data_IF_605928940656
#
_entry.id   IF_605928940656
#
_cell.length_a   1.000
_cell.length_b   1.000
_cell.length_c   1.000
_cell.angle_alpha   90.00
_cell.angle_beta   90.00
_cell.angle_gamma   90.00
#
_symmetry.space_group_name_H-M   'P 1'
#
loop_
_entity.id
_entity.type
_entity.pdbx_description
1 polymer ?
#
# COMPACT_ATOMS: atom_id res chain seq x y z
N UNK A 1 -6.90 32.79 -21.84
CA UNK A 1 -6.18 32.35 -20.78
C UNK A 1 -7.36 32.23 -19.29
N UNK A 2 -8.04 32.97 -18.66
CA UNK A 2 -8.92 32.93 -17.80
C UNK A 2 -10.09 32.18 -17.95
N UNK A 3 -10.37 31.28 -18.96
CA UNK A 3 -11.14 30.99 -19.69
C UNK A 3 -11.22 29.03 -19.06
N UNK A 4 -10.07 28.59 -19.19
CA UNK A 4 -9.80 27.49 -18.65
C UNK A 4 -10.19 26.27 -17.95
N UNK A 5 -9.48 27.25 -16.71
CA UNK A 5 -10.18 26.93 -15.24
C UNK A 5 -11.66 26.89 -15.02
N UNK A 6 -12.44 27.54 -15.81
CA UNK A 6 -14.45 27.71 -15.58
C UNK A 6 -14.61 26.73 -16.56
N UNK A 7 -13.80 26.28 -17.72
CA UNK A 7 -13.64 24.85 -18.30
C UNK A 7 -13.78 23.62 -17.97
N UNK A 8 -12.72 23.74 -17.30
CA UNK A 8 -12.35 22.81 -16.56
C UNK A 8 -13.28 22.01 -15.22
N UNK A 9 -13.58 23.00 -14.38
CA UNK A 9 -15.08 23.25 -13.64
C UNK A 9 -16.10 22.30 -14.10
N UNK A 10 -16.74 23.27 -15.35
CA UNK A 10 -17.90 22.89 -16.11
C UNK A 10 -17.96 21.67 -16.88
N UNK A 11 -16.87 21.35 -17.12
CA UNK A 11 -16.68 19.83 -17.43
C UNK A 11 -16.74 18.92 -16.55
N UNK A 12 -15.85 18.67 -16.05
CA UNK A 12 -15.84 17.92 -14.06
C UNK A 12 -17.59 17.89 -13.89
N UNK A 13 -18.16 19.06 -13.57
CA UNK A 13 -19.85 19.36 -13.06
C UNK A 13 -20.59 18.48 -13.95
N UNK A 14 -19.98 18.68 -15.63
CA UNK A 14 -20.94 18.01 -16.46
C UNK A 14 -20.80 16.40 -16.20
N UNK A 15 -19.40 16.08 -16.39
CA UNK A 15 -19.16 14.63 -16.82
C UNK A 15 -19.57 13.71 -15.67
N UNK A 16 -19.32 14.72 -14.11
CA UNK A 16 -20.01 14.06 -13.01
C UNK A 16 -21.52 13.22 -12.36
N UNK A 17 -23.09 14.14 -13.68
CA UNK A 17 -24.01 13.64 -13.47
C UNK A 17 -24.01 13.34 -14.71
N UNK A 18 -23.43 13.27 -15.70
CA UNK A 18 -23.74 12.29 -16.79
C UNK A 18 -23.38 10.92 -16.83
N UNK A 19 -22.06 10.65 -16.04
CA UNK A 19 -21.25 9.32 -16.02
C UNK A 19 -22.61 8.47 -14.71
N UNK A 20 -23.41 9.49 -13.95
CA UNK A 20 -24.43 8.63 -13.26
C UNK A 20 -25.36 8.12 -13.87
N UNK A 21 -25.81 8.48 -14.91
CA UNK A 21 -27.26 7.82 -16.34
C UNK A 21 -26.37 6.93 -17.15
N UNK A 22 -25.13 7.52 -18.03
CA UNK A 22 -24.67 7.05 -19.31
C UNK A 22 -23.23 7.05 -18.64
N UNK A 23 -22.48 6.69 -18.15
CA UNK A 23 -21.27 6.31 -18.05
C UNK A 23 -19.95 6.07 -19.30
N UNK A 24 -20.49 5.15 -20.35
CA UNK A 24 -20.10 4.84 -21.39
C UNK A 24 -20.12 5.97 -22.39
N UNK A 25 -20.93 6.31 -22.42
CA UNK A 25 -21.60 7.62 -23.24
C UNK A 25 -20.39 8.96 -22.68
N UNK A 26 -20.55 9.08 -21.43
CA UNK A 26 -19.64 10.21 -20.85
C UNK A 26 -18.21 9.61 -20.97
N UNK A 27 -17.73 8.62 -21.07
CA UNK A 27 -16.47 8.09 -21.77
C UNK A 27 -15.72 8.18 -23.17
N UNK A 28 -16.60 7.94 -24.10
CA UNK A 28 -16.57 8.72 -25.26
C UNK A 28 -16.67 9.91 -25.77
N UNK A 29 -17.37 10.79 -24.98
CA UNK A 29 -17.02 11.91 -24.93
C UNK A 29 -15.62 13.12 -23.87
N UNK A 30 -15.27 12.47 -23.33
CA UNK A 30 -14.31 12.86 -22.32
C UNK A 30 -13.18 12.11 -23.24
N UNK A 31 -12.79 11.26 -24.27
CA UNK A 31 -11.88 10.61 -24.96
C UNK A 31 -11.61 11.64 -25.84
N UNK A 32 -12.79 12.19 -26.39
CA UNK A 32 -12.52 12.84 -27.85
C UNK A 32 -12.53 14.46 -27.29
N UNK A 33 -12.32 14.94 -25.95
CA UNK A 33 -11.56 16.16 -25.67
C UNK A 33 -10.42 16.27 -25.97
N UNK A 34 -9.76 17.90 -26.10
CA UNK A 34 -8.51 17.93 -26.62
C UNK A 34 -7.52 17.64 -25.36
N UNK A 35 -5.95 16.95 -25.84
CA UNK A 35 -5.66 17.07 -24.14
C UNK A 35 -5.56 18.22 -23.36
N UNK A 36 -5.16 18.20 -22.05
CA UNK A 36 -5.40 19.25 -21.04
C UNK A 36 -6.03 18.92 -20.08
N UNK A 37 -6.23 20.10 -19.12
CA UNK A 37 -6.40 20.15 -18.18
C UNK A 37 -8.37 20.18 -17.85
N UNK A 38 -8.96 20.63 -19.15
CA UNK A 38 -10.49 19.64 -19.11
C UNK A 38 -10.69 18.51 -19.29
N UNK A 39 -10.04 18.24 -19.79
CA UNK A 39 -9.89 16.78 -20.20
C UNK A 39 -9.39 15.76 -19.01
N UNK A 40 -8.54 16.51 -18.48
CA UNK A 40 -7.76 15.84 -17.12
C UNK A 40 -8.75 15.69 -15.55
N UNK A 41 -9.40 16.85 -15.91
CA UNK A 41 -10.79 16.84 -14.93
C UNK A 41 -11.83 16.53 -14.91
N UNK A 42 -11.96 15.94 -16.40
CA UNK A 42 -13.22 15.45 -16.80
C UNK A 42 -13.22 13.68 -16.62
N UNK A 43 -11.79 13.14 -16.67
CA UNK A 43 -11.44 11.86 -16.82
C UNK A 43 -11.53 11.65 -14.97
N UNK A 44 -10.98 12.28 -14.14
CA UNK A 44 -10.83 12.26 -13.30
C UNK A 44 -12.26 12.39 -12.36
N UNK A 45 -13.77 13.00 -13.17
CA UNK A 45 -15.00 13.37 -12.36
C UNK A 45 -15.85 11.55 -13.04
N UNK A 46 -15.49 11.06 -14.25
CA UNK A 46 -16.32 9.91 -15.04
C UNK A 46 -15.46 8.88 -14.08
N UNK A 47 -14.13 8.79 -13.83
CA UNK A 47 -13.71 7.94 -13.02
C UNK A 47 -14.48 7.81 -11.35
N UNK A 48 -14.59 8.31 -10.76
CA UNK A 48 -15.19 8.71 -9.42
C UNK A 48 -16.54 8.19 -9.22
N UNK A 49 -17.48 8.70 -10.75
CA UNK A 49 -18.64 8.55 -10.94
C UNK A 49 -19.19 7.16 -11.35
N UNK A 50 -18.41 6.67 -12.12
CA UNK A 50 -18.62 5.24 -12.60
C UNK A 50 -18.06 4.04 -12.08
N UNK A 51 -16.99 3.91 -11.43
CA UNK A 51 -16.40 2.95 -9.87
C UNK A 51 -17.64 2.56 -9.38
N UNK A 52 -18.28 4.14 -8.61
CA UNK A 52 -19.57 3.59 -7.90
C UNK A 52 -20.42 2.72 -8.38
N UNK A 53 -20.76 2.89 -9.25
CA UNK A 53 -22.06 2.22 -10.10
C UNK A 53 -21.40 0.55 -10.70
N UNK A 54 -20.22 0.57 -11.25
CA UNK A 54 -19.12 -0.58 -11.87
C UNK A 54 -18.01 -0.30 -12.06
N UNK A 55 -17.09 -0.87 -10.48
CA UNK A 55 -15.86 -0.28 -10.86
C UNK A 55 -15.34 -1.26 -11.60
N UNK A 56 -15.53 -2.76 -12.10
CA UNK A 56 -14.80 -3.60 -12.96
C UNK A 56 -14.95 -2.87 -14.10
N UNK A 57 -16.12 -1.94 -14.39
CA UNK A 57 -16.10 -1.52 -16.00
C UNK A 57 -14.95 -0.48 -16.20
N UNK A 58 -15.16 0.03 -15.11
CA UNK A 58 -14.54 1.39 -14.61
C UNK A 58 -12.99 0.66 -15.16
N UNK A 59 -12.28 -0.17 -14.15
CA UNK A 59 -11.33 -0.44 -14.26
C UNK A 59 -10.55 -0.86 -15.78
N UNK A 60 -11.30 -1.40 -16.73
CA UNK A 60 -11.36 -1.87 -17.83
C UNK A 60 -11.00 -0.70 -18.83
N UNK A 61 -11.95 0.71 -18.72
CA UNK A 61 -11.70 2.01 -19.51
C UNK A 61 -10.51 2.01 -18.67
N UNK A 62 -10.24 2.60 -17.70
CA UNK A 62 -9.35 3.10 -17.55
C UNK A 62 -8.16 2.54 -17.76
N UNK A 63 -7.83 0.95 -17.96
CA UNK A 63 -6.59 0.33 -18.41
C UNK A 63 -6.61 0.53 -20.25
N UNK A 64 -7.74 0.82 -20.90
CA UNK A 64 -7.40 1.34 -22.09
C UNK A 64 -6.96 2.50 -21.94
N UNK A 65 -7.37 3.19 -21.45
CA UNK A 65 -6.42 4.89 -20.94
C UNK A 65 -5.27 5.02 -20.89
N UNK A 66 -4.71 4.12 -20.38
CA UNK A 66 -3.52 3.95 -19.23
C UNK A 66 -2.45 3.37 -20.17
N UNK A 67 -3.00 2.29 -21.34
CA UNK A 67 -2.59 1.73 -22.64
C UNK A 67 -2.31 2.77 -23.83
N UNK A 68 -2.82 3.56 -23.62
CA UNK A 68 -3.17 4.15 -24.79
C UNK A 68 -1.90 5.74 -24.65
N UNK A 69 -1.77 6.31 -22.84
CA UNK A 69 -1.16 7.42 -22.97
C UNK A 69 0.24 7.39 -21.93
N UNK A 70 -0.15 6.38 -20.97
CA UNK A 70 0.74 5.90 -20.60
C UNK A 70 0.34 5.97 -19.16
N UNK A 71 -0.27 6.86 -18.56
CA UNK A 71 -0.41 7.41 -17.21
C UNK A 71 -1.32 6.16 -16.68
N UNK A 72 -1.07 5.54 -15.50
CA UNK A 72 -1.89 4.55 -14.96
C UNK A 72 -2.05 4.72 -13.52
N UNK A 73 -2.17 6.01 -13.11
CA UNK A 73 -3.02 6.84 -11.75
C UNK A 73 -4.24 6.18 -11.76
N UNK A 74 -5.15 6.64 -12.53
CA UNK A 74 -6.61 6.26 -12.81
C UNK A 74 -7.11 5.19 -12.63
N UNK A 75 -6.02 3.31 -13.58
CA UNK A 75 -6.09 2.86 -13.56
C UNK A 75 -5.69 1.85 -12.06
N UNK A 76 -4.70 2.40 -11.26
CA UNK A 76 -4.65 2.38 -9.81
C UNK A 76 -5.74 2.80 -9.05
N UNK A 77 -6.40 3.70 -8.84
CA UNK A 77 -7.66 4.34 -8.65
C UNK A 77 -9.14 3.57 -8.86
N UNK A 78 -9.39 3.04 -9.87
CA UNK A 78 -10.47 2.19 -10.19
C UNK A 78 -10.22 0.55 -9.25
N UNK A 79 -8.63 0.06 -9.40
CA UNK A 79 -8.87 -1.24 -8.98
C UNK A 79 -8.65 -1.10 -7.36
N UNK A 80 -8.12 0.04 -6.70
CA UNK A 80 -8.45 0.06 -5.51
C UNK A 80 -9.93 0.12 -5.03
N UNK A 81 -10.96 1.05 -5.52
CA UNK A 81 -12.40 1.03 -5.66
C UNK A 81 -12.78 -0.64 -5.89
N UNK A 82 -12.26 -0.93 -7.17
CA UNK A 82 -12.92 -2.27 -7.62
C UNK A 82 -12.93 -3.33 -6.47
N UNK A 83 -11.39 -3.53 -5.99
CA UNK A 83 -11.34 -4.32 -4.63
C UNK A 83 -11.72 -4.59 -3.40
N UNK A 84 -12.27 -3.09 -3.16
CA UNK A 84 -13.30 -2.76 -1.84
C UNK A 84 -15.08 -3.19 -2.23
N UNK A 85 -15.21 -3.18 -3.45
CA UNK A 85 -16.54 -3.45 -3.62
C UNK A 85 -16.33 -4.86 -4.19
N UNK A 86 -15.84 -5.77 -4.53
CA UNK A 86 -15.26 -7.08 -5.47
C UNK A 86 -13.88 -7.72 -5.13
N UNK A 87 -13.49 -7.90 -3.82
CA UNK A 87 -11.74 -8.27 -3.68
C UNK A 87 -11.74 -9.85 -4.89
N UNK A 88 -12.46 -10.73 -4.83
CA UNK A 88 -12.26 -11.55 -5.60
C UNK A 88 -12.20 -11.37 -6.73
N UNK A 89 -13.27 -10.79 -7.04
CA UNK A 89 -12.92 -10.37 -9.25
C UNK A 89 -12.14 -8.95 -9.48
N UNK A 90 -11.65 -8.34 -8.74
CA UNK A 90 -10.43 -7.52 -8.45
C UNK A 90 -9.42 -8.35 -8.41
N UNK A 91 -9.17 -9.15 -7.82
CA UNK A 91 -7.97 -10.61 -7.90
C UNK A 91 -8.23 -11.12 -9.36
N UNK A 92 -9.30 -11.44 -9.38
CA UNK A 92 -9.16 -12.02 -10.73
C UNK A 92 -8.56 -11.31 -12.09
N UNK A 93 -8.93 -9.65 -12.17
CA UNK A 93 -9.16 -8.80 -13.38
C UNK A 93 -7.33 -8.70 -12.83
N UNK A 94 -6.91 -8.05 -11.59
CA UNK A 94 -5.24 -7.97 -11.66
C UNK A 94 -4.22 -9.11 -11.95
N UNK A 95 -4.44 -10.46 -12.04
CA UNK A 95 -3.59 -11.67 -12.30
C UNK A 95 -3.90 -11.48 -13.64
N UNK A 96 -4.84 -11.08 -14.42
CA UNK A 96 -4.93 -11.31 -15.84
C UNK A 96 -3.67 -9.91 -16.62
N UNK A 97 -3.12 -9.02 -15.23
CA UNK A 97 -2.34 -8.21 -15.73
C UNK A 97 -1.18 -8.36 -15.21
N UNK A 98 -1.03 -9.59 -14.52
CA UNK A 98 0.42 -9.98 -13.68
C UNK A 98 1.54 -10.05 -14.42
N UNK A 99 1.72 -9.60 -15.82
CA UNK A 99 2.85 -10.30 -16.62
C UNK A 99 2.97 -8.70 -17.54
N UNK A 100 2.44 -7.48 -17.21
CA UNK A 100 2.34 -6.08 -17.88
C UNK A 100 3.44 -5.54 -16.96
N UNK A 101 3.86 -4.48 -17.40
CA UNK A 101 4.89 -2.99 -16.59
C UNK A 101 4.00 -2.61 -15.89
N UNK A 102 2.59 -2.09 -15.99
CA UNK A 102 1.90 -1.85 -14.83
C UNK A 102 1.58 -2.73 -13.48
N UNK A 103 1.82 -4.42 -14.07
CA UNK A 103 1.26 -5.19 -13.00
C UNK A 103 1.68 -4.43 -11.21
N UNK A 104 2.72 -4.06 -10.66
CA UNK A 104 3.02 -3.33 -9.65
C UNK A 104 2.51 -2.35 -9.55
N UNK A 105 1.55 -1.47 -10.12
CA UNK A 105 0.66 -0.65 -9.76
C UNK A 105 -0.91 -1.01 -9.37
N UNK A 106 -0.98 -2.15 -10.49
CA UNK A 106 -2.56 -3.18 -10.33
C UNK A 106 -2.29 -3.53 -8.67
N UNK A 107 -1.18 -4.72 -8.58
CA UNK A 107 -1.51 -5.07 -7.24
C UNK A 107 -1.01 -4.20 -5.74
N UNK A 108 -0.31 -2.96 -6.11
CA UNK A 108 -0.77 -2.30 -4.80
C UNK A 108 -1.77 -1.73 -4.79
N UNK A 109 -2.41 -1.42 -5.81
CA UNK A 109 -3.78 -0.81 -5.46
C UNK A 109 -4.72 -2.03 -5.33
N UNK A 110 -4.24 -2.92 -5.52
CA UNK A 110 -5.38 -4.02 -4.94
C UNK A 110 -5.30 -4.55 -3.69
N UNK A 111 -3.84 -4.22 -2.95
CA UNK A 111 -3.70 -4.61 -1.87
C UNK A 111 -4.09 -3.35 -1.07
N UNK A 112 -4.17 -2.42 -1.37
CA UNK A 112 -4.34 -0.96 -0.36
C UNK A 112 -5.75 -1.11 -0.42
N UNK A 113 -6.72 -1.34 -1.67
CA UNK A 113 -8.14 -1.03 -1.96
C UNK A 113 -8.70 -2.10 -0.55
N UNK A 114 -8.24 -3.98 -0.45
CA UNK A 114 -8.72 -4.84 0.36
C UNK A 114 -8.20 -4.10 1.94
N UNK A 115 -7.15 -3.92 2.15
CA UNK A 115 -6.56 -3.89 3.24
C UNK A 115 -7.31 -2.05 3.90
N UNK A 116 -7.92 -0.93 2.63
CA UNK A 116 -8.67 -0.21 3.52
C UNK A 116 -10.12 -0.94 3.63
N UNK A 117 -10.95 -1.47 3.44
CA UNK A 117 -12.19 -2.23 3.99
C UNK A 117 -11.47 -3.48 4.83
N UNK A 118 -10.89 -4.03 4.81
CA UNK A 118 -10.86 -5.21 5.79
C UNK A 118 -9.10 -5.79 5.90
N UNK A 119 -8.41 -5.04 6.74
CA UNK A 119 -6.89 -5.09 7.15
C UNK A 119 -6.63 -6.54 7.32
N UNK A 120 -7.66 -7.48 8.24
CA UNK A 120 -7.43 -8.61 8.66
C UNK A 120 -7.37 -9.80 8.11
N UNK A 121 -8.48 -9.70 7.20
CA UNK A 121 -8.90 -10.70 5.98
C UNK A 121 -7.87 -10.39 5.06
N UNK A 122 -7.22 -9.08 4.72
CA UNK A 122 -5.73 -8.68 3.45
C UNK A 122 -5.19 -9.48 4.17
N UNK A 123 -4.81 -9.27 4.98
CA UNK A 123 -3.03 -10.21 5.88
C UNK A 123 -3.82 -11.48 6.16
N UNK A 124 -4.52 -11.95 6.13
CA UNK A 124 -4.91 -13.93 6.02
C UNK A 124 -4.84 -14.40 4.41
N UNK A 125 -5.05 -13.47 3.80
CA UNK A 125 -5.34 -13.48 2.06
C UNK A 125 -3.83 -13.50 1.76
N UNK A 126 -2.75 -12.56 2.17
CA UNK A 126 -1.49 -12.48 1.32
C UNK A 126 -0.70 -13.62 2.83
N UNK A 127 -0.63 -13.72 3.71
CA UNK A 127 0.00 -15.21 4.27
C UNK A 127 -0.53 -16.33 4.01
N UNK A 128 -1.64 -16.52 2.89
CA UNK A 128 -1.87 -17.50 2.42
C UNK A 128 -1.11 -17.77 0.56
N UNK A 129 -0.95 -16.84 0.06
CA UNK A 129 0.03 -16.76 -1.31
C UNK A 129 1.20 -17.55 -0.93
N UNK A 130 1.61 -18.51 -2.38
CA UNK A 130 2.76 -19.09 -1.98
C UNK A 130 3.96 -17.99 -2.43
N UNK A 131 4.78 -17.70 -1.64
CA UNK A 131 6.09 -16.70 -2.41
C UNK A 131 6.60 -16.63 -3.60
N UNK A 132 5.94 -17.74 -4.08
CA UNK A 132 6.46 -17.48 -5.97
C UNK A 132 5.19 -17.10 -6.59
N UNK A 133 3.95 -16.95 -5.83
CA UNK A 133 2.68 -16.38 -6.46
C UNK A 133 2.95 -15.36 -7.22
N UNK A 134 2.97 -14.76 -8.77
CA UNK A 134 3.15 -13.68 -9.71
C UNK A 134 2.66 -12.31 -8.82
N UNK A 135 2.14 -12.19 -8.25
CA UNK A 135 1.40 -11.21 -7.55
C UNK A 135 1.63 -11.22 -5.86
N UNK A 136 2.58 -12.09 -5.10
CA UNK A 136 3.13 -11.69 -4.13
C UNK A 136 4.31 -10.77 -4.28
N UNK A 137 4.60 -10.31 -3.27
CA UNK A 137 5.33 -9.44 -2.87
C UNK A 137 5.46 -9.45 -1.67
N UNK A 138 7.09 -9.36 -0.69
CA UNK A 138 7.09 -8.70 0.53
C UNK A 138 6.39 -7.54 1.27
N UNK A 139 7.01 -6.48 -0.12
CA UNK A 139 6.55 -5.07 0.24
C UNK A 139 4.96 -4.65 0.33
N UNK A 140 4.09 -5.64 0.01
CA UNK A 140 2.50 -5.89 0.51
C UNK A 140 2.45 -5.92 1.69
N UNK A 141 3.07 -7.27 2.36
CA UNK A 141 2.45 -7.17 3.73
C UNK A 141 3.22 -6.00 4.20
N UNK A 142 4.41 -5.28 4.10
CA UNK A 142 4.97 -3.95 4.62
C UNK A 142 3.47 -3.13 4.49
N UNK A 143 3.67 -2.60 3.57
CA UNK A 143 2.46 -1.58 3.29
C UNK A 143 1.16 -1.77 3.96
N UNK A 144 0.70 -3.39 3.75
CA UNK A 144 -0.70 -3.60 4.50
C UNK A 144 -0.66 -3.07 6.43
N UNK A 145 0.09 -3.86 6.43
CA UNK A 145 0.53 -3.41 7.67
C UNK A 145 1.24 -2.15 8.75
N UNK A 146 1.47 -1.05 7.40
CA UNK A 146 1.80 0.23 7.92
C UNK A 146 -0.04 0.68 8.22
N UNK A 147 -1.16 0.90 6.72
CA UNK A 147 -2.21 0.71 6.73
C UNK A 147 -2.76 0.49 7.92
N UNK A 148 -2.56 -0.99 8.14
CA UNK A 148 -3.46 -1.75 9.85
C UNK A 148 -2.84 -0.84 10.86
N UNK A 149 -2.08 -0.70 10.96
CA UNK A 149 -1.14 -0.28 12.33
C UNK A 149 -1.80 1.22 12.68
N UNK A 150 -1.94 2.49 11.39
CA UNK A 150 -2.20 3.47 11.52
C UNK A 150 -3.51 3.36 12.13
N UNK A 151 -4.67 2.35 11.68
CA UNK A 151 -6.30 2.14 11.84
C UNK A 151 -5.93 1.65 13.37
N UNK A 152 -5.57 0.55 13.22
CA UNK A 152 -5.69 0.10 14.84
C UNK A 152 -4.43 -0.86 14.86
N UNK A 153 -3.60 -0.63 16.04
CA UNK A 153 -1.78 -0.94 15.71
C UNK A 153 -1.98 -1.92 16.92
N UNK A 154 -3.59 -2.21 17.70
CA UNK A 154 -3.46 -2.86 18.65
C UNK A 154 -4.37 -4.60 17.97
N UNK A 155 -5.03 -4.41 17.27
CA UNK A 155 -5.32 -5.37 16.51
C UNK A 155 -4.49 -6.39 15.44
N UNK A 156 -3.41 -5.14 15.07
CA UNK A 156 -2.02 -5.32 14.05
C UNK A 156 -1.50 -6.51 14.78
N UNK A 157 -1.08 -6.17 16.08
CA UNK A 157 0.06 -6.75 16.88
C UNK A 157 -0.38 -8.12 17.07
N UNK A 158 -1.79 -7.88 17.83
CA UNK A 158 -2.69 -9.51 18.01
C UNK A 158 -2.36 -10.56 16.92
N UNK A 159 -2.66 -9.95 15.67
CA UNK A 159 -2.74 -10.94 14.25
C UNK A 159 -1.16 -11.15 14.47
N UNK A 160 -0.19 -10.38 14.58
CA UNK A 160 0.97 -10.60 14.35
C UNK A 160 1.90 -11.70 15.66
N UNK A 161 0.96 -11.66 16.65
CA UNK A 161 1.47 -12.44 17.82
C UNK A 161 0.80 -13.76 17.44
N UNK A 162 -0.14 -14.47 16.45
CA UNK A 162 -0.60 -15.62 16.32
C UNK A 162 0.15 -16.01 14.70
N UNK A 163 0.82 -15.27 14.29
CA UNK A 163 1.42 -15.81 13.05
C UNK A 163 2.39 -17.01 13.22
N UNK A 164 2.44 -18.00 12.63
CA UNK A 164 3.81 -18.71 12.33
C UNK A 164 5.20 -18.21 11.93
N UNK A 165 6.31 -18.21 12.34
CA UNK A 165 7.57 -17.82 11.90
C UNK A 165 7.56 -18.02 10.23
N UNK A 166 8.26 -17.00 9.93
CA UNK A 166 8.23 -16.77 8.03
C UNK A 166 8.11 -15.76 7.62
N UNK A 167 8.51 -16.03 6.04
CA UNK A 167 8.80 -14.95 5.77
C UNK A 167 7.75 -13.31 5.55
N UNK A 168 6.92 -14.21 5.21
CA UNK A 168 5.46 -13.08 5.08
C UNK A 168 5.09 -12.38 6.71
N UNK A 169 5.54 -13.07 7.96
CA UNK A 169 5.38 -12.49 9.00
C UNK A 169 6.49 -11.51 9.36
N UNK A 170 7.69 -12.20 8.55
CA UNK A 170 8.80 -11.17 8.98
C UNK A 170 8.42 -10.12 8.69
N UNK A 171 8.04 -9.95 7.22
CA UNK A 171 7.94 -8.83 6.20
C UNK A 171 6.83 -7.81 6.82
N UNK A 172 5.69 -8.71 7.02
CA UNK A 172 4.69 -8.01 8.52
C UNK A 172 5.08 -7.19 9.39
N UNK A 173 6.08 -7.83 10.34
CA UNK A 173 7.00 -7.13 11.60
C UNK A 173 7.44 -6.39 11.08
N UNK A 174 8.02 -5.82 10.02
CA UNK A 174 9.24 -4.73 9.05
C UNK A 174 7.80 -3.67 9.19
N UNK A 175 6.54 -3.87 8.55
CA UNK A 175 5.85 -2.42 8.19
C UNK A 175 5.29 -2.11 9.35
N UNK A 176 4.59 -3.12 9.68
CA UNK A 176 4.43 -2.79 12.08
C UNK A 176 5.21 -2.10 12.61
N UNK A 177 6.63 -2.57 12.92
CA UNK A 177 7.73 -2.25 13.10
C UNK A 177 8.57 -0.76 12.63
N UNK A 178 8.45 -0.25 12.06
CA UNK A 178 8.00 0.99 10.66
C UNK A 178 7.45 2.41 11.25
N UNK A 179 6.43 1.82 11.31
CA UNK A 179 4.70 2.45 12.00
C UNK A 179 4.63 2.90 12.97
N UNK A 180 5.07 2.15 14.22
CA UNK A 180 5.43 2.35 15.69
C UNK A 180 7.10 3.33 15.84
N UNK A 181 7.72 3.18 14.95
CA UNK A 181 9.02 3.29 15.28
C UNK A 181 9.23 4.90 16.10
N UNK A 182 8.09 5.95 15.80
CA UNK A 182 8.20 7.24 16.11
C UNK A 182 8.06 7.80 17.57
N UNK A 183 6.59 6.30 17.83
CA UNK A 183 5.69 6.74 18.78
C UNK A 183 6.62 5.56 20.20
N UNK A 184 6.25 4.56 20.11
CA UNK A 184 7.04 3.32 20.70
C UNK A 184 8.24 2.96 19.93
N UNK A 185 9.28 3.14 19.98
CA UNK A 185 11.08 3.08 19.50
C UNK A 185 11.22 1.68 20.26
N UNK A 186 10.90 1.70 21.78
CA UNK A 186 11.43 0.08 22.57
C UNK A 186 10.73 -1.11 21.78
N UNK A 187 9.41 -0.85 21.78
CA UNK A 187 8.02 -1.86 21.13
C UNK A 187 8.56 -2.03 19.82
N UNK A 188 8.96 -1.49 19.06
CA UNK A 188 9.39 -1.17 17.30
C UNK A 188 10.52 -2.17 17.35
N UNK A 189 11.54 -2.32 18.52
CA UNK A 189 12.85 -2.71 18.71
C UNK A 189 12.44 -4.36 18.89
N UNK A 190 11.23 -4.55 19.69
CA UNK A 190 10.96 -5.66 20.65
C UNK A 190 10.60 -6.56 19.12
N UNK A 191 9.65 -6.14 18.42
CA UNK A 191 9.06 -6.78 17.37
C UNK A 191 10.03 -7.46 16.20
N UNK A 192 10.98 -6.01 15.80
CA UNK A 192 11.77 -6.25 15.42
C UNK A 192 13.22 -7.92 15.65
N UNK A 193 13.28 -7.64 17.02
CA UNK A 193 13.98 -8.54 17.17
C UNK A 193 13.66 -10.03 17.43
N UNK A 194 11.74 -10.14 16.91
CA UNK A 194 11.19 -11.47 16.91
C UNK A 194 11.52 -12.12 15.16
N UNK A 195 11.84 -11.00 14.24
CA UNK A 195 11.91 -11.67 12.51
C UNK A 195 12.90 -12.77 12.60
N UNK A 196 12.14 -13.87 12.09
CA UNK A 196 12.96 -15.39 11.70
C UNK A 196 14.24 -15.00 11.34
N UNK A 197 14.40 -14.57 9.76
CA UNK A 197 14.98 -14.31 9.04
C UNK A 197 16.43 -13.21 9.63
N UNK A 198 17.57 -14.05 9.68
CA UNK A 198 19.08 -13.39 10.20
C UNK A 198 18.81 -11.91 9.63
N UNK A 199 19.49 -11.86 8.25
CA UNK A 199 19.40 -10.92 7.92
C UNK A 199 18.69 -9.55 7.87
N UNK A 200 17.38 -9.75 7.47
CA UNK A 200 16.17 -9.11 7.98
C UNK A 200 16.22 -8.85 9.20
N UNK A 201 15.74 -9.49 9.98
CA UNK A 201 16.22 -8.88 11.83
C UNK A 201 17.42 -8.17 11.78
N UNK A 202 18.45 -7.95 11.49
CA UNK A 202 19.30 -7.70 11.71
C UNK A 202 19.20 -6.09 10.79
N UNK A 203 18.76 -6.06 9.37
CA UNK A 203 18.83 -4.90 8.87
C UNK A 203 17.70 -4.01 9.34
N UNK A 204 16.20 -4.30 10.12
CA UNK A 204 15.32 -4.08 10.74
C UNK A 204 15.73 -3.31 12.31
N UNK A 205 16.85 -4.19 13.11
CA UNK A 205 17.02 -3.68 13.99
C UNK A 205 18.28 -2.46 14.18
N UNK A 206 18.90 -2.60 13.13
CA UNK A 206 20.11 -1.34 12.83
C UNK A 206 19.01 -0.21 12.29
N UNK A 207 17.95 0.04 11.65
CA UNK A 207 17.48 0.85 11.45
C UNK A 207 16.29 1.66 12.34
N UNK A 208 15.86 0.18 13.37
CA UNK A 208 14.83 0.94 14.52
C UNK A 208 15.28 1.79 15.65
N UNK A 209 17.12 1.47 15.82
CA UNK A 209 17.63 1.19 16.99
C UNK A 209 18.85 2.74 16.55
N UNK A 210 19.13 3.06 15.13
CA UNK A 210 19.75 3.78 14.54
C UNK A 210 18.49 5.58 14.71
N UNK A 211 17.63 5.40 14.34
CA UNK A 211 16.04 6.06 14.80
C UNK A 211 16.28 6.82 16.12
N UNK A 212 15.64 5.57 16.98
CA UNK A 212 15.95 5.49 18.02
C UNK A 212 16.87 6.47 18.95
N UNK A 213 18.00 5.99 18.45
CA UNK A 213 19.00 6.43 19.16
C UNK A 213 19.64 8.03 18.91
N UNK A 214 18.65 8.26 17.71
CA UNK A 214 18.99 9.68 17.43
C UNK A 214 18.29 10.65 17.91
N UNK A 215 17.44 10.45 18.92
CA UNK A 215 16.56 11.19 19.99
C UNK A 215 16.52 10.69 21.48
N UNK A 216 16.74 9.24 21.55
CA UNK A 216 16.71 8.89 23.01
C UNK A 216 18.39 7.50 23.24
N UNK A 217 19.17 8.21 23.08
CA UNK A 217 20.28 7.24 22.78
C UNK A 217 20.62 6.52 24.08
N UNK A 218 20.28 7.17 25.60
CA UNK A 218 20.48 6.46 26.19
C UNK A 218 19.72 5.16 27.03
N UNK A 219 18.51 5.86 26.24
CA UNK A 219 17.10 4.23 26.24
C UNK A 219 17.26 3.36 25.29
N UNK A 220 17.92 3.55 24.50
CA UNK A 220 18.26 3.11 23.61
C UNK A 220 19.10 2.07 23.97
N UNK A 221 20.30 2.67 24.23
CA UNK A 221 21.70 1.57 24.54
C UNK A 221 20.98 1.21 25.83
N UNK A 222 20.92 1.01 26.62
CA UNK A 222 20.12 0.35 28.02
C UNK A 222 19.30 -0.77 27.60
N UNK A 223 18.64 -0.79 26.72
CA UNK A 223 17.85 -1.68 25.83
C UNK A 223 18.59 -2.85 25.40
N UNK A 224 19.19 -2.21 24.14
CA UNK A 224 20.69 -3.33 23.44
C UNK A 224 21.19 -3.78 24.50
N UNK A 225 21.55 -3.69 25.59
CA UNK A 225 22.38 -4.25 26.94
C UNK A 225 21.49 -5.17 27.67
N UNK A 226 19.93 -4.81 28.16
CA UNK A 226 19.20 -5.82 28.58
C UNK A 226 18.67 -6.45 28.43
N UNK A 227 18.39 -6.38 26.50
CA UNK A 227 17.64 -7.04 25.80
C UNK A 227 18.54 -8.51 25.15
N UNK A 228 17.27 -9.93 25.25
CA UNK A 228 17.70 -10.71 24.62
C UNK A 228 18.25 -11.15 23.25
N UNK A 229 19.11 -10.03 23.07
CA UNK A 229 19.93 -10.73 21.70
C UNK A 229 21.24 -11.08 21.97
N UNK A 230 21.22 -11.88 20.91
CA UNK A 230 22.48 -12.25 20.50
C UNK A 230 23.87 -11.69 20.89
N UNK A 231 25.02 -12.02 21.34
CA UNK A 231 26.50 -11.49 21.72
C UNK A 231 26.57 -10.34 20.72
N UNK A 232 26.93 -11.22 19.26
CA UNK A 232 27.17 -10.39 18.16
C UNK A 232 26.50 -9.33 17.89
N UNK A 233 25.14 -9.54 17.69
CA UNK A 233 23.58 -8.42 17.34
C UNK A 233 24.16 -7.35 18.46
N UNK A 234 24.21 -7.45 19.47
CA UNK A 234 24.54 -6.44 20.75
C UNK A 234 25.50 -5.74 20.82
N UNK A 235 26.56 -6.39 20.32
CA UNK A 235 28.33 -5.62 19.93
C UNK A 235 27.79 -4.49 18.90
N UNK A 236 27.37 -4.93 18.19
CA UNK A 236 26.59 -4.29 16.50
C UNK A 236 26.32 -3.10 17.01
N UNK A 237 24.65 -3.52 17.54
CA UNK A 237 24.41 -2.27 18.22
C UNK A 237 24.75 -1.35 19.09
N UNK A 238 25.35 -1.59 20.33
CA UNK A 238 25.93 -0.76 20.81
C UNK A 238 27.20 -0.04 20.19
N UNK A 239 27.98 -0.57 19.62
CA UNK A 239 28.70 0.02 18.18
C UNK A 239 28.44 1.40 17.74
N UNK A 240 27.22 0.91 17.01
CA UNK A 240 25.89 1.70 16.05
C UNK A 240 25.32 3.15 17.07
N UNK A 241 25.56 2.89 17.95
CA UNK A 241 25.07 4.24 19.17
C UNK A 241 25.89 4.97 19.47
N UNK A 242 27.49 4.28 19.44
CA UNK A 242 28.32 4.65 20.19
C UNK A 242 29.12 5.69 19.26
N UNK A 243 29.32 5.59 17.84
CA UNK A 243 29.19 5.53 16.67
C UNK A 243 31.01 5.52 16.44
N UNK A 244 31.27 4.13 17.01
CA UNK A 244 32.52 3.39 16.94
C UNK A 244 32.38 2.70 15.91
#
# INVERSE_FOLDING_TARGET
MANDGSKAIAAKALVAKWAQAEPSAAAEWVAALPDGPVQEKAKEALVKSWVMQDAKAASVWALAEAEFNGDYELLGETIREFSKQSPEEAESFVRDLAEAEYSQIAVTSLVMGRAEEDPASTAEWLVKMAPTDPIYSDEYANELMQIWTDSDSIAASEWLSNQNPGQQRDAAISGFSESILRYEPEVAAVWASTISDADRRMKQLDHNVRIWAGTQPAEALDWVQTAELEPAVRTHLANLISGD
#
